data_IF_075545921817
#
_entry.id   IF_075545921817
#
_cell.length_a   1.000
_cell.length_b   1.000
_cell.length_c   1.000
_cell.angle_alpha   90.00
_cell.angle_beta   90.00
_cell.angle_gamma   90.00
#
_symmetry.space_group_name_H-M   'P 1'
#
loop_
_entity.id
_entity.type
_entity.pdbx_description
1 polymer ?
#
# COMPACT_ATOMS: atom_id res chain seq x y z
N UNK A 1 4.12 6.29 8.12
CA UNK A 1 3.16 7.11 8.26
C UNK A 1 1.94 6.88 9.43
N UNK A 2 1.74 8.10 10.03
CA UNK A 2 0.50 8.26 11.13
C UNK A 2 -0.30 8.48 10.75
N UNK A 3 -1.64 7.43 11.38
CA UNK A 3 -2.55 7.59 10.73
C UNK A 3 -3.59 7.72 11.68
N UNK A 4 -4.97 8.40 11.85
CA UNK A 4 -5.94 7.82 12.54
C UNK A 4 -7.34 7.88 12.02
N UNK A 5 -7.75 6.80 12.66
CA UNK A 5 -8.92 6.57 12.25
C UNK A 5 -9.95 6.21 13.35
N UNK A 6 -11.69 7.14 13.92
CA UNK A 6 -12.14 6.85 15.24
C UNK A 6 -11.37 7.18 16.30
N UNK A 7 -10.39 8.03 16.64
CA UNK A 7 -9.60 8.91 17.40
C UNK A 7 -8.80 7.23 17.69
N UNK A 8 -8.28 7.18 17.06
CA UNK A 8 -7.36 5.73 17.03
C UNK A 8 -6.48 5.93 16.13
N UNK A 9 -5.34 6.20 16.80
CA UNK A 9 -3.63 6.65 16.55
C UNK A 9 -2.79 5.10 15.78
N UNK A 10 -2.65 4.39 14.98
CA UNK A 10 -1.87 3.73 14.28
C UNK A 10 -0.44 4.08 13.23
N UNK A 11 0.81 3.67 13.73
CA UNK A 11 1.52 3.53 12.41
C UNK A 11 1.84 2.61 11.48
N UNK A 12 1.82 3.10 10.08
CA UNK A 12 1.82 2.29 9.34
C UNK A 12 3.02 2.15 9.33
N UNK A 13 4.49 1.28 9.65
CA UNK A 13 5.35 1.15 9.38
C UNK A 13 6.38 0.42 8.17
N UNK A 14 7.17 1.23 7.77
CA UNK A 14 7.84 0.39 6.85
C UNK A 14 9.07 -0.38 7.31
N UNK A 15 9.30 -1.03 6.22
CA UNK A 15 10.66 -2.20 6.57
C UNK A 15 11.61 -1.26 5.47
N UNK A 16 12.59 -0.79 6.30
CA UNK A 16 13.39 0.15 4.76
C UNK A 16 14.22 -0.97 4.03
N UNK A 17 14.70 -2.15 5.02
CA UNK A 17 15.40 -3.20 4.26
C UNK A 17 14.99 -3.87 3.58
N UNK A 18 14.01 -4.22 3.63
CA UNK A 18 12.34 -5.17 2.98
C UNK A 18 11.74 -3.85 1.81
N UNK A 19 11.94 -3.84 0.86
CA UNK A 19 11.01 -3.24 -0.15
C UNK A 19 9.32 -3.72 -0.32
N UNK A 20 9.03 -4.56 0.82
CA UNK A 20 7.78 -5.46 0.59
C UNK A 20 7.33 -5.89 1.68
N UNK A 21 7.25 -4.95 2.99
CA UNK A 21 7.11 -5.21 4.24
C UNK A 21 6.60 -3.64 4.76
N UNK A 22 5.42 -3.55 4.75
CA UNK A 22 4.58 -2.20 5.30
C UNK A 22 3.55 -3.09 5.86
N UNK A 23 3.77 -2.44 7.05
CA UNK A 23 2.79 -3.62 8.62
C UNK A 23 1.82 -2.67 9.28
N UNK A 24 1.10 -2.99 9.88
CA UNK A 24 0.63 -1.67 10.83
C UNK A 24 0.04 -2.89 11.60
N UNK A 25 0.40 -2.39 13.32
CA UNK A 25 -1.14 -2.88 14.11
C UNK A 25 -2.04 -2.10 14.43
N UNK A 26 -3.32 -2.44 14.35
CA UNK A 26 -4.42 -1.88 14.52
C UNK A 26 -5.28 -2.50 15.91
N UNK A 27 -5.20 -1.96 16.83
CA UNK A 27 -5.23 -2.34 18.15
C UNK A 27 -6.73 -3.40 18.77
N UNK A 28 -7.67 -2.69 17.85
CA UNK A 28 -9.01 -3.80 17.72
C UNK A 28 -9.08 -5.07 17.05
N UNK A 29 -7.89 -5.20 15.75
CA UNK A 29 -8.03 -6.17 14.79
C UNK A 29 -6.55 -6.89 14.54
N UNK A 30 -5.69 -6.37 15.61
CA UNK A 30 -4.62 -7.03 15.15
C UNK A 30 -3.03 -6.71 14.59
N UNK A 31 -2.08 -7.39 13.85
CA UNK A 31 -1.73 -7.11 13.34
C UNK A 31 -1.72 -7.54 11.45
N UNK A 32 -1.24 -6.29 10.59
CA UNK A 32 -1.44 -6.64 9.18
C UNK A 32 -0.68 -5.76 8.44
N UNK A 33 -0.88 -6.54 7.18
CA UNK A 33 0.56 -6.09 6.20
C UNK A 33 -0.03 -6.10 5.13
N UNK A 34 0.36 -5.30 4.64
CA UNK A 34 0.16 -4.59 2.71
C UNK A 34 1.73 -5.21 2.01
N UNK A 35 1.11 -5.89 1.29
CA UNK A 35 2.45 -6.82 0.15
C UNK A 35 2.19 -6.30 -1.40
N UNK A 36 3.51 -5.38 -2.12
CA UNK A 36 3.12 -5.30 -3.28
C UNK A 36 3.51 -6.78 -4.19
N UNK A 37 3.46 -6.44 -5.32
CA UNK A 37 3.36 -7.62 -6.45
C UNK A 37 5.20 -7.40 -6.16
N UNK A 38 5.36 -8.26 -7.40
CA UNK A 38 6.74 -8.20 -7.54
C UNK A 38 6.90 -7.45 -8.74
N UNK A 39 5.71 -7.32 -9.36
CA UNK A 39 6.38 -6.35 -10.37
C UNK A 39 5.98 -4.56 -9.81
N UNK A 40 6.40 -4.60 -8.53
CA UNK A 40 6.47 -2.97 -8.20
C UNK A 40 5.75 -2.40 -7.92
N UNK A 41 4.58 -2.26 -7.53
CA UNK A 41 3.08 -1.76 -6.49
C UNK A 41 1.69 -1.61 -7.55
N UNK A 42 1.90 -2.40 -8.86
CA UNK A 42 0.60 -2.44 -9.35
C UNK A 42 -0.59 -2.76 -8.70
N UNK A 43 -0.62 -4.04 -7.84
CA UNK A 43 -1.12 -4.75 -7.41
C UNK A 43 -0.73 -4.40 -5.60
N UNK A 44 -1.82 -4.36 -4.50
CA UNK A 44 -1.54 -4.40 -3.25
C UNK A 44 -2.31 -5.44 -2.31
N UNK A 45 -1.62 -6.53 -2.00
CA UNK A 45 -2.67 -7.08 -1.04
C UNK A 45 -2.24 -7.00 0.69
N UNK A 46 -3.61 -7.35 0.91
CA UNK A 46 -3.31 -7.23 2.83
C UNK A 46 -3.40 -8.33 3.24
N UNK A 47 -2.89 -9.07 4.02
CA UNK A 47 -3.01 -10.11 4.83
C UNK A 47 -2.72 -9.85 6.59
N UNK A 48 -2.91 -10.78 7.02
CA UNK A 48 -3.33 -10.65 8.68
C UNK A 48 -1.88 -11.76 8.61
N UNK A 49 -2.15 -11.63 10.57
CA UNK A 49 -0.49 -12.60 10.79
C UNK A 49 -0.89 -14.19 10.79
N UNK A 50 -2.22 -14.81 10.03
CA UNK A 50 -2.09 -15.81 9.33
C UNK A 50 -1.46 -16.05 7.91
N UNK A 51 -1.77 -14.92 7.73
CA UNK A 51 -1.09 -14.67 5.88
C UNK A 51 -2.91 -14.63 5.13
N UNK A 52 -3.79 -14.80 5.75
CA UNK A 52 -4.89 -15.09 5.06
C UNK A 52 -5.24 -13.66 4.30
N UNK A 53 -5.52 -13.57 3.06
CA UNK A 53 -5.85 -12.90 2.05
C UNK A 53 -7.10 -12.26 2.71
N UNK A 54 -7.35 -10.99 3.12
CA UNK A 54 -8.43 -10.01 3.73
C UNK A 54 -9.14 -8.79 2.53
N UNK A 55 -8.16 -8.54 1.92
CA UNK A 55 -8.08 -7.00 0.87
C UNK A 55 -7.16 -7.31 -0.47
N UNK A 56 -7.42 -6.35 -1.33
CA UNK A 56 -6.74 -6.47 -2.38
C UNK A 56 -6.91 -4.96 -3.46
N UNK A 57 -5.80 -4.08 -3.32
CA UNK A 57 -5.86 -3.40 -4.28
C UNK A 57 -5.38 -3.08 -5.41
N UNK A 58 -6.30 -3.10 -6.63
CA UNK A 58 -5.62 -3.60 -8.22
C UNK A 58 -5.86 -2.28 -8.66
N UNK A 59 -5.04 -1.21 -8.96
CA UNK A 59 -4.89 -0.88 -10.07
C UNK A 59 -5.17 -1.13 -11.94
N UNK A 60 -6.62 -1.20 -12.55
CA UNK A 60 -6.80 -1.69 -13.45
C UNK A 60 -6.26 -0.11 -14.60
N UNK A 61 -5.84 -1.06 -15.88
CA UNK A 61 -5.39 -0.30 -16.89
C UNK A 61 -6.87 -1.09 -17.76
N UNK A 62 -7.79 0.10 -18.30
CA UNK A 62 -8.95 -0.20 -18.73
C UNK A 62 -9.04 0.19 -19.89
N UNK A 63 -9.25 0.26 -20.78
CA UNK A 63 -9.53 0.61 -22.50
C UNK A 63 -10.35 2.35 -22.21
N UNK A 64 -11.00 2.06 -21.08
CA UNK A 64 -11.98 3.96 -20.68
C UNK A 64 -11.28 4.45 -19.96
N UNK A 65 -9.32 4.43 -19.64
CA UNK A 65 -9.15 5.03 -18.70
C UNK A 65 -8.35 4.37 -17.25
N UNK A 66 -7.63 4.48 -16.59
CA UNK A 66 -7.64 3.95 -15.50
C UNK A 66 -8.05 4.26 -14.32
N UNK A 67 -8.58 2.57 -13.68
CA UNK A 67 -9.54 2.36 -12.74
C UNK A 67 -8.54 1.75 -11.60
N UNK A 68 -9.25 2.68 -10.34
CA UNK A 68 -8.63 2.02 -8.64
C UNK A 68 -9.66 1.10 -8.24
N UNK A 69 -9.56 0.01 -8.10
CA UNK A 69 -10.56 -1.08 -7.52
C UNK A 69 -10.07 -1.61 -6.38
N UNK A 70 -10.64 -1.52 -5.45
CA UNK A 70 -10.28 -2.15 -3.79
C UNK A 70 -11.25 -3.48 -3.34
N UNK A 71 -10.91 -4.82 -3.24
CA UNK A 71 -11.71 -6.08 -3.16
C UNK A 71 -11.57 -6.27 -1.72
N UNK A 72 -12.69 -6.68 -1.17
CA UNK A 72 -12.36 -6.94 0.37
C UNK A 72 -13.15 -8.70 0.29
N UNK A 73 -12.06 -9.76 0.76
CA UNK A 73 -12.86 -10.95 0.50
C UNK A 73 -13.24 -11.61 2.10
N UNK A 74 -13.18 -10.75 3.43
CA UNK A 74 -13.89 -10.98 4.73
C UNK A 74 -14.62 -10.24 5.20
N UNK A 75 -15.79 -11.09 5.53
CA UNK A 75 -16.61 -10.29 6.13
C UNK A 75 -16.33 -9.18 7.56
N UNK A 76 -16.25 -8.27 6.92
CA UNK A 76 -16.08 -7.37 8.52
C UNK A 76 -16.96 -6.03 8.53
N UNK A 77 -16.50 -5.32 9.81
CA UNK A 77 -17.52 -4.69 10.07
C UNK A 77 -16.90 -3.28 9.45
N UNK A 78 -18.14 -2.25 9.64
CA UNK A 78 -17.43 -1.01 8.97
C UNK A 78 -16.22 -0.59 9.16
N UNK A 79 -16.03 -0.56 10.29
CA UNK A 79 -14.53 -0.46 11.18
C UNK A 79 -13.52 -0.41 10.08
N UNK A 80 -13.32 -2.12 9.83
CA UNK A 80 -12.44 -2.93 9.11
C UNK A 80 -12.22 -2.39 7.84
N UNK A 81 -13.40 -2.25 7.44
CA UNK A 81 -13.65 -1.92 5.65
C UNK A 81 -13.22 -0.08 5.73
N UNK A 82 -13.52 0.70 6.52
CA UNK A 82 -12.53 2.16 6.70
C UNK A 82 -11.08 1.65 6.56
N UNK A 83 -10.57 1.24 7.66
CA UNK A 83 -9.60 0.70 7.25
C UNK A 83 -8.75 0.41 6.52
N UNK A 84 -9.42 -0.60 5.66
CA UNK A 84 -8.79 -1.43 4.62
C UNK A 84 -8.55 -0.50 3.50
N UNK A 85 -9.36 0.71 3.34
CA UNK A 85 -9.94 1.98 2.40
C UNK A 85 -8.69 2.66 2.58
N UNK A 86 -8.58 3.34 3.87
CA UNK A 86 -7.36 4.64 4.15
C UNK A 86 -6.11 3.98 4.14
N UNK A 87 -5.65 2.77 4.58
CA UNK A 87 -4.61 1.51 4.48
C UNK A 87 -4.00 2.19 2.99
N UNK A 88 -5.36 1.04 2.26
CA UNK A 88 -4.73 1.07 0.83
C UNK A 88 -4.37 2.34 -0.14
N UNK A 89 -5.44 3.30 0.53
CA UNK A 89 -4.75 4.93 -0.25
C UNK A 89 -3.73 5.43 0.03
N UNK A 90 -3.03 5.44 1.87
CA UNK A 90 -2.27 5.89 1.68
C UNK A 90 -0.87 5.24 1.12
N UNK A 91 -1.26 3.44 1.51
CA UNK A 91 0.17 3.44 0.92
C UNK A 91 -0.26 3.35 -0.89
N UNK A 92 -1.14 3.87 -1.22
CA UNK A 92 -0.98 3.72 -3.27
C UNK A 92 -0.34 5.48 -3.35
N UNK A 93 -0.22 6.31 -2.35
CA UNK A 93 -0.19 7.94 -2.47
C UNK A 93 1.33 7.71 -1.95
N UNK A 94 1.99 7.02 -1.31
CA UNK A 94 3.22 6.90 -1.06
C UNK A 94 4.04 5.94 -1.70
N UNK A 95 3.15 4.85 -2.42
CA UNK A 95 4.64 4.15 -3.67
C UNK A 95 4.10 4.87 -4.44
N UNK A 96 3.06 5.87 -4.96
CA UNK A 96 3.06 6.91 -6.50
C UNK A 96 3.63 8.13 -6.21
N UNK A 97 4.68 8.53 -4.80
CA UNK A 97 5.40 9.67 -4.33
C UNK A 97 7.03 8.71 -4.19
N UNK A 98 6.91 7.72 -4.15
CA UNK A 98 8.43 7.01 -4.03
C UNK A 98 8.83 6.85 -5.54
N UNK A 99 7.82 6.12 -6.11
CA UNK A 99 8.20 5.92 -8.02
C UNK A 99 8.11 7.20 -8.67
N UNK A 100 7.79 8.32 -7.83
CA UNK A 100 8.48 9.54 -8.98
C UNK A 100 9.71 10.30 -8.11
N UNK A 101 10.22 10.19 -7.49
CA UNK A 101 11.64 10.36 -6.28
C UNK A 101 12.38 9.50 -7.04
N UNK A 102 12.53 8.06 -7.46
CA UNK A 102 13.29 7.08 -7.94
C UNK A 102 13.70 7.49 -9.42
N UNK A 103 12.23 7.92 -10.34
CA UNK A 103 12.61 8.24 -11.38
C UNK A 103 13.20 9.71 -11.62
N UNK A 104 13.24 10.63 -10.54
CA UNK A 104 14.28 11.66 -10.50
C UNK A 104 16.07 11.49 -10.57
N UNK A 105 15.65 10.66 -9.40
CA UNK A 105 17.30 10.09 -9.52
C UNK A 105 17.78 9.28 -10.85
N UNK A 106 17.09 8.57 -10.92
CA UNK A 106 17.41 7.53 -11.98
C UNK A 106 17.82 8.56 -13.34
N UNK A 107 17.05 9.76 -13.37
CA UNK A 107 17.03 10.66 -14.88
C UNK A 107 18.26 11.65 -14.49
N UNK A 108 18.59 11.93 -13.01
CA UNK A 108 19.96 12.74 -13.08
C UNK A 108 20.83 12.21 -12.80
N UNK A 109 21.65 10.66 -13.01
CA UNK A 109 22.11 9.28 -12.84
C UNK A 109 22.51 9.28 -14.58
N UNK A 110 22.01 9.21 -15.13
CA UNK A 110 21.62 9.19 -16.42
C UNK A 110 21.91 9.96 -17.06
N UNK A 111 22.15 11.36 -16.85
CA UNK A 111 22.69 12.95 -16.94
C UNK A 111 24.14 12.84 -16.89
N UNK A 112 24.24 12.12 -15.63
CA UNK A 112 25.69 12.57 -15.48
C UNK A 112 26.72 11.07 -16.32
N UNK A 113 25.99 10.20 -16.55
CA UNK A 113 26.63 8.79 -16.89
C UNK A 113 26.67 8.96 -18.48
N UNK A 114 26.20 9.89 -19.34
CA UNK A 114 26.19 10.52 -20.17
C UNK A 114 27.39 11.22 -21.14
N UNK A 115 28.38 11.44 -20.52
CA UNK A 115 29.75 12.02 -20.58
C UNK A 115 30.90 11.09 -20.74
#
# INVERSE_FOLDING_TARGET
MDVSLHAQEFMLKRDLLKSDNHHFDYPPLGHFKWKPDAWGGSKLELVDSERRLLARYNKKLSLKGQGQQIEVFVQGDERFVEMVVVTALAMRHYIEVENKDIKKVTDVLDAVSGC
#
